data_IF_429268243150
#
_entry.id   IF_429268243150
#
_cell.length_a   1.000
_cell.length_b   1.000
_cell.length_c   1.000
_cell.angle_alpha   90.00
_cell.angle_beta   90.00
_cell.angle_gamma   90.00
#
_symmetry.space_group_name_H-M   'P 1'
#
loop_
_entity.id
_entity.type
_entity.pdbx_description
1 polymer ?
#
# COMPACT_ATOMS: atom_id res chain seq x y z
N UNK A 1 -2.96 8.29 14.38
CA UNK A 1 -1.81 7.45 13.23
C UNK A 1 -0.92 8.69 12.90
N UNK A 2 0.36 8.06 12.37
CA UNK A 2 1.39 9.18 11.46
C UNK A 2 0.94 9.21 10.37
N UNK A 3 0.88 10.59 10.05
CA UNK A 3 1.03 11.32 9.13
C UNK A 3 2.11 10.86 7.56
N UNK A 4 2.95 10.79 7.93
CA UNK A 4 3.85 10.35 7.10
C UNK A 4 3.68 9.22 6.37
N UNK A 5 3.00 7.85 6.54
CA UNK A 5 2.65 6.54 6.20
C UNK A 5 2.26 7.29 4.81
N UNK A 6 1.24 8.17 4.73
CA UNK A 6 0.23 8.30 3.60
C UNK A 6 1.28 9.71 2.84
N UNK A 7 2.36 9.87 2.84
CA UNK A 7 3.14 10.59 1.72
C UNK A 7 3.48 9.87 0.55
N UNK A 8 3.83 8.46 0.55
CA UNK A 8 4.26 7.65 -0.47
C UNK A 8 2.52 8.05 -1.28
N UNK A 9 3.06 7.61 -2.85
CA UNK A 9 1.64 7.31 -3.59
C UNK A 9 0.88 5.75 -3.17
N UNK A 10 1.28 5.34 -2.68
CA UNK A 10 0.43 3.96 -1.84
C UNK A 10 0.36 3.97 -0.85
N UNK A 11 0.55 4.84 0.28
CA UNK A 11 -0.05 4.97 1.23
C UNK A 11 -0.86 6.59 1.04
N UNK A 12 -1.06 7.27 -0.28
CA UNK A 12 -2.60 8.02 -0.87
C UNK A 12 -3.14 6.96 -1.03
N UNK A 13 -3.27 5.66 -1.81
CA UNK A 13 -3.65 4.68 -2.85
C UNK A 13 -4.64 4.51 -1.28
N UNK A 14 -4.12 4.15 -0.04
CA UNK A 14 -5.20 3.32 1.19
C UNK A 14 -5.76 4.63 1.53
N UNK A 15 -5.31 5.60 2.04
CA UNK A 15 -6.31 7.00 2.19
C UNK A 15 -7.58 6.87 1.52
N UNK A 16 -7.36 7.03 0.09
CA UNK A 16 -8.26 7.17 -0.47
C UNK A 16 -9.45 6.22 -1.07
N UNK A 17 -8.46 5.20 -1.10
CA UNK A 17 -9.96 3.66 -0.93
C UNK A 17 -10.20 3.17 0.20
N UNK A 18 -9.52 3.43 1.22
CA UNK A 18 -10.20 2.21 2.58
C UNK A 18 -9.76 3.32 3.51
N UNK A 19 -9.73 4.74 3.61
CA UNK A 19 -9.91 5.83 4.44
C UNK A 19 -8.86 5.49 5.59
N UNK A 20 -9.23 4.46 6.72
CA UNK A 20 -8.30 3.89 7.88
C UNK A 20 -7.40 3.12 7.87
N UNK A 21 -6.37 2.59 8.44
CA UNK A 21 -5.55 2.06 8.59
C UNK A 21 -6.50 0.23 8.78
N UNK A 22 -7.03 0.87 9.87
CA UNK A 22 -8.31 -0.53 10.17
C UNK A 22 -9.12 -0.86 9.30
N UNK A 23 -9.46 0.19 8.54
CA UNK A 23 -10.37 -0.92 7.20
C UNK A 23 -9.28 -1.58 6.24
N UNK A 24 -8.17 -0.75 6.07
CA UNK A 24 -7.19 -1.33 5.49
C UNK A 24 -6.78 -2.49 5.90
N UNK A 25 -6.76 -2.98 6.84
CA UNK A 25 -6.48 -4.31 7.38
C UNK A 25 -7.15 -5.47 7.64
N UNK A 26 -8.43 -4.88 7.94
CA UNK A 26 -9.63 -5.73 8.04
C UNK A 26 -10.47 -5.81 6.57
N UNK A 27 -9.97 -5.32 5.25
CA UNK A 27 -10.22 -5.54 4.35
C UNK A 27 -9.32 -6.84 3.53
N UNK A 28 -8.06 -6.73 3.88
CA UNK A 28 -7.09 -7.34 3.62
C UNK A 28 -7.10 -8.71 4.61
N UNK A 29 -7.46 -9.07 5.96
CA UNK A 29 -7.31 -9.48 6.99
C UNK A 29 -5.84 -10.24 7.44
N UNK A 30 -5.85 -8.35 7.39
CA UNK A 30 -3.99 -9.26 8.00
C UNK A 30 -3.73 -7.83 8.82
N UNK A 31 -2.74 -8.17 10.27
CA UNK A 31 -2.40 -7.94 11.39
C UNK A 31 -1.75 -6.38 11.04
N UNK A 32 -2.14 -5.34 11.76
CA UNK A 32 -1.49 -4.01 12.29
C UNK A 32 -0.33 -3.98 11.73
N UNK A 33 0.63 -4.69 12.03
CA UNK A 33 2.11 -4.63 12.26
C UNK A 33 2.26 -5.03 9.97
N UNK A 34 1.63 -5.78 9.97
CA UNK A 34 1.89 -6.35 8.36
C UNK A 34 1.11 -4.53 7.48
N UNK A 35 -0.30 -4.35 8.01
CA UNK A 35 -0.97 -3.28 7.22
C UNK A 35 0.27 -2.13 6.72
N UNK A 36 0.89 -1.58 8.09
CA UNK A 36 2.25 -0.31 7.98
C UNK A 36 3.00 -1.25 7.54
N UNK A 37 3.29 -2.06 7.45
CA UNK A 37 4.69 -2.93 6.26
C UNK A 37 4.09 -2.53 5.01
N UNK A 38 2.89 -2.60 4.51
CA UNK A 38 2.39 -2.23 3.41
C UNK A 38 2.57 -1.60 2.86
N UNK A 39 2.16 -0.40 3.49
CA UNK A 39 1.90 1.02 3.24
C UNK A 39 3.47 1.58 3.41
N UNK A 40 5.02 1.48 3.80
CA UNK A 40 5.53 1.93 3.63
C UNK A 40 6.39 0.97 3.24
N UNK A 41 6.74 -0.14 3.00
CA UNK A 41 6.94 -1.17 2.11
C UNK A 41 5.98 -1.58 0.93
N UNK A 42 5.72 -1.56 0.10
CA UNK A 42 4.80 -2.33 -0.37
C UNK A 42 5.22 -3.25 -1.93
N UNK A 43 6.56 -3.45 -1.99
CA UNK A 43 7.21 -4.12 -2.42
C UNK A 43 7.71 -5.49 -1.94
N UNK A 44 7.24 -5.17 -0.58
CA UNK A 44 7.16 -6.82 0.40
C UNK A 44 5.43 -7.34 0.32
N UNK A 45 4.87 -6.79 -0.48
CA UNK A 45 3.54 -7.15 -0.09
C UNK A 45 3.59 -8.59 -0.99
N UNK A 46 2.41 -9.56 0.31
CA UNK A 46 2.33 -10.73 -0.84
C UNK A 46 1.16 -10.81 -1.89
N UNK A 47 1.41 -11.96 -2.96
CA UNK A 47 0.82 -11.48 -4.36
C UNK A 47 -0.90 -11.49 -3.86
N UNK A 48 -1.44 -12.04 -2.93
CA UNK A 48 -2.55 -12.40 -2.19
C UNK A 48 -3.20 -11.49 -2.03
N UNK A 49 -2.79 -10.49 -1.58
CA UNK A 49 -2.76 -9.04 -0.86
C UNK A 49 -3.11 -7.97 -1.61
N UNK A 50 -2.09 -8.12 -2.62
CA UNK A 50 -2.45 -6.87 -3.88
C UNK A 50 -3.17 -7.53 -4.51
N UNK A 51 -3.69 -8.76 -4.56
CA UNK A 51 -5.02 -8.91 -5.88
C UNK A 51 -6.45 -8.96 -4.99
N UNK A 52 -6.36 -8.58 -3.55
CA UNK A 52 -7.03 -8.01 -2.89
C UNK A 52 -7.08 -6.67 -2.81
N UNK A 53 -6.05 -6.20 -3.01
CA UNK A 53 -6.26 -4.45 -3.12
C UNK A 53 -7.48 -4.05 -4.76
N UNK A 54 -6.61 -4.85 -5.34
CA UNK A 54 -6.97 -4.42 -6.94
C UNK A 54 -8.89 -5.01 -6.84
N UNK A 55 -9.19 -5.99 -6.63
CA UNK A 55 -9.86 -6.14 -5.90
C UNK A 55 -11.11 -5.19 -5.23
N UNK A 56 -10.79 -5.15 -4.03
CA UNK A 56 -11.35 -3.89 -3.63
C UNK A 56 -11.09 -2.37 -3.99
N UNK A 57 -10.18 -1.87 -4.65
CA UNK A 57 -10.01 -0.75 -4.95
C UNK A 57 -10.53 -0.44 -7.26
N UNK A 58 -11.30 -1.68 -7.29
CA UNK A 58 -11.33 -1.31 -8.96
C UNK A 58 -10.28 -1.16 -9.80
N UNK A 59 -9.21 -0.61 -9.58
CA UNK A 59 -7.77 -0.63 -10.12
C UNK A 59 -7.40 -1.64 -10.42
N UNK A 60 -6.61 -1.71 -11.64
CA UNK A 60 -6.04 -2.77 -12.19
C UNK A 60 -4.62 -2.44 -11.10
N UNK A 61 -3.70 -4.23 -11.78
CA UNK A 61 -2.53 -4.39 -11.34
C UNK A 61 -1.47 -3.76 -11.19
N UNK A 62 -1.60 -2.82 -13.00
CA UNK A 62 -0.35 -1.79 -13.13
C UNK A 62 -0.69 -0.51 -12.51
N UNK A 63 -1.87 -0.13 -12.43
CA UNK A 63 -2.30 1.13 -11.73
C UNK A 63 -1.83 0.88 -10.46
N UNK A 64 -2.15 -0.51 -9.45
CA UNK A 64 -1.86 -0.62 -8.14
C UNK A 64 -0.46 -0.08 -7.86
N UNK A 65 0.56 -0.89 -8.57
CA UNK A 65 1.90 -1.75 -8.85
C UNK A 65 2.52 -0.03 -9.23
N UNK A 66 2.17 0.74 -10.20
CA UNK A 66 2.96 2.27 -10.14
C UNK A 66 3.12 3.17 -9.17
N UNK A 67 1.60 3.22 -8.52
CA UNK A 67 2.48 3.65 -6.83
C UNK A 67 3.31 3.06 -6.29
N UNK A 68 4.12 2.08 -6.46
CA UNK A 68 5.03 1.45 -5.57
C UNK A 68 6.54 1.83 -6.28
N UNK A 69 6.17 2.21 -7.61
CA UNK A 69 7.80 2.75 -8.00
C UNK A 69 8.65 4.03 -7.73
N UNK A 70 7.95 5.21 -7.09
CA UNK A 70 8.62 5.69 -6.10
C UNK A 70 8.81 5.55 -5.13
N UNK A 71 8.52 4.73 -4.35
CA UNK A 71 9.43 3.97 -3.32
C UNK A 71 11.19 3.22 -3.43
N UNK A 72 10.64 2.31 -5.18
CA UNK A 72 11.51 1.79 -5.44
C UNK A 72 12.75 2.67 -5.87
N UNK A 73 12.45 3.67 -6.39
CA UNK A 73 12.95 4.70 -6.74
C UNK A 73 13.92 5.01 -6.18
N UNK A 74 13.46 6.06 -5.00
CA UNK A 74 14.07 7.17 -3.93
C UNK A 74 14.85 6.05 -3.01
N UNK A 75 14.67 4.40 -3.15
CA UNK A 75 15.56 3.90 -2.21
C UNK A 75 16.81 3.69 -3.26
N UNK A 76 16.72 2.90 -4.59
CA UNK A 76 17.85 3.07 -5.37
C UNK A 76 19.26 4.17 -5.58
N UNK A 77 18.12 5.25 -5.30
CA UNK A 77 18.88 6.83 -5.70
C UNK A 77 19.87 6.94 -4.01
N UNK A 78 19.01 6.57 -2.77
CA UNK A 78 20.11 6.86 -1.36
C UNK A 78 21.07 5.66 -1.89
N UNK A 79 21.31 4.95 -2.54
CA UNK A 79 22.32 4.12 -2.88
C UNK A 79 23.55 4.45 -3.66
#
# INVERSE_FOLDING_TARGET
MNKAIYKTPFGRLVKINFKTMKNFKTALRISDPTARLYVTHPERMRIKDFNNICLHTGLSREEVFSTFTPTILINEEND
#
